data_IF_054502608381
#
_entry.id   IF_054502608381
#
_cell.length_a   1.000
_cell.length_b   1.000
_cell.length_c   1.000
_cell.angle_alpha   90.00
_cell.angle_beta   90.00
_cell.angle_gamma   90.00
#
_symmetry.space_group_name_H-M   'P 1'
#
loop_
_entity.id
_entity.type
_entity.pdbx_description
1 polymer ?
#
# COMPACT_ATOMS: atom_id res chain seq x y z
N UNK A 1 19.12 40.78 -9.99
CA UNK A 1 18.71 40.28 -9.65
C UNK A 1 16.89 39.38 -10.41
N UNK A 2 16.94 39.04 -11.17
CA UNK A 2 15.24 39.53 -11.99
C UNK A 2 14.78 38.47 -11.41
N UNK A 3 13.99 38.77 -10.81
CA UNK A 3 12.53 38.30 -9.76
C UNK A 3 12.21 36.92 -11.08
N UNK A 4 12.21 36.05 -11.30
CA UNK A 4 11.41 35.18 -11.84
C UNK A 4 9.93 34.79 -11.14
N UNK A 5 9.10 35.28 -11.57
CA UNK A 5 7.87 35.13 -11.30
C UNK A 5 7.44 33.56 -11.39
N UNK A 6 7.53 32.86 -10.94
CA UNK A 6 7.12 31.76 -11.00
C UNK A 6 5.79 31.52 -10.02
N UNK A 7 4.84 31.25 -10.91
CA UNK A 7 3.17 30.96 -10.40
C UNK A 7 3.20 29.48 -10.46
N UNK A 8 2.52 29.07 -8.89
CA UNK A 8 2.54 27.28 -8.62
C UNK A 8 1.73 26.83 -9.86
N UNK A 9 2.41 25.20 -9.94
CA UNK A 9 1.39 24.37 -10.68
C UNK A 9 0.36 24.56 -11.06
N UNK A 10 -0.87 24.68 -11.61
CA UNK A 10 -1.91 23.92 -11.50
C UNK A 10 -2.32 22.64 -12.04
N UNK A 11 -2.65 21.75 -11.74
CA UNK A 11 -3.25 20.43 -12.11
C UNK A 11 -3.61 20.58 -13.15
N UNK A 12 -3.27 19.90 -14.61
CA UNK A 12 -4.17 19.22 -15.69
C UNK A 12 -4.74 17.89 -16.07
N UNK A 13 -3.98 17.10 -15.63
CA UNK A 13 -4.75 15.93 -15.67
C UNK A 13 -3.93 15.14 -14.69
N UNK A 14 -4.84 14.33 -14.08
CA UNK A 14 -4.50 13.70 -12.03
C UNK A 14 -3.52 12.60 -12.70
N UNK A 15 -3.79 11.91 -14.03
CA UNK A 15 -2.61 10.55 -13.76
C UNK A 15 -3.61 9.50 -13.09
N UNK A 16 -3.08 8.32 -13.67
CA UNK A 16 -3.47 7.05 -12.74
C UNK A 16 -2.41 6.37 -11.35
N UNK A 17 -3.06 5.87 -10.20
CA UNK A 17 -1.85 5.09 -9.80
C UNK A 17 -1.96 3.38 -9.99
N UNK A 18 -0.66 3.28 -10.29
CA UNK A 18 -0.13 1.83 -11.40
C UNK A 18 0.12 1.09 -9.83
N UNK A 19 -0.03 0.29 -9.40
CA UNK A 19 0.24 -0.81 -8.30
C UNK A 19 1.71 -0.76 -8.13
N UNK A 20 1.98 -1.50 -9.40
CA UNK A 20 3.78 -2.12 -9.69
C UNK A 20 4.75 -0.56 -9.59
N UNK A 21 3.92 0.25 -9.54
CA UNK A 21 5.14 1.70 -9.47
C UNK A 21 5.08 2.18 -7.83
N UNK A 22 3.60 2.44 -7.41
CA UNK A 22 3.42 3.07 -6.57
C UNK A 22 3.38 2.61 -5.28
N UNK A 23 3.45 0.82 -5.24
CA UNK A 23 3.37 -0.21 -4.17
C UNK A 23 4.92 -1.41 -3.71
N UNK A 24 5.23 -1.30 -5.63
CA UNK A 24 6.76 -1.97 -5.45
C UNK A 24 7.96 -1.58 -5.19
N UNK A 25 8.74 -1.85 -5.79
CA UNK A 25 10.32 -1.41 -5.35
C UNK A 25 10.58 -0.10 -5.10
N UNK A 26 10.26 0.81 -6.04
CA UNK A 26 10.80 1.88 -6.27
C UNK A 26 9.53 2.98 -5.56
N UNK A 27 8.70 2.44 -4.76
CA UNK A 27 7.83 3.32 -4.05
C UNK A 27 8.08 4.88 -3.42
N UNK A 28 9.27 4.95 -3.40
CA UNK A 28 10.04 6.01 -2.99
C UNK A 28 9.83 7.03 -3.09
N UNK A 29 10.28 6.90 -4.82
CA UNK A 29 10.44 7.55 -6.41
C UNK A 29 9.02 7.85 -6.27
N UNK A 30 7.78 7.33 -6.66
CA UNK A 30 6.13 7.61 -6.71
C UNK A 30 5.46 8.14 -5.62
N UNK A 31 6.17 8.53 -4.26
CA UNK A 31 5.37 9.20 -3.04
C UNK A 31 6.29 10.73 -2.99
N UNK A 32 5.56 11.36 -2.77
CA UNK A 32 6.07 12.58 -1.95
C UNK A 32 5.81 12.53 -0.46
N UNK A 33 6.68 12.25 0.29
CA UNK A 33 6.47 12.49 2.00
C UNK A 33 6.73 13.32 2.22
N UNK A 34 5.62 14.11 2.78
CA UNK A 34 5.72 15.57 3.31
C UNK A 34 5.21 15.43 5.09
N UNK A 35 5.43 16.37 6.17
CA UNK A 35 4.53 16.48 6.52
C UNK A 35 4.30 18.07 6.83
N UNK A 36 2.42 17.73 7.67
CA UNK A 36 2.04 18.68 7.91
C UNK A 36 2.69 19.55 9.53
N UNK A 37 1.96 20.79 9.78
CA UNK A 37 2.32 21.65 10.84
C UNK A 37 2.20 20.96 12.05
N UNK A 38 1.74 19.41 11.87
CA UNK A 38 1.67 19.18 13.61
C UNK A 38 2.85 18.00 13.47
N UNK A 39 3.79 17.83 12.21
CA UNK A 39 4.45 17.31 11.91
C UNK A 39 4.26 15.08 11.69
N UNK A 40 2.78 15.88 11.12
CA UNK A 40 2.25 14.45 11.04
C UNK A 40 2.60 13.90 9.41
N UNK A 41 3.52 12.51 9.25
CA UNK A 41 3.55 12.42 8.04
C UNK A 41 2.97 12.31 7.02
N UNK A 42 2.56 12.43 5.36
CA UNK A 42 1.65 12.13 5.02
C UNK A 42 1.78 12.19 3.12
N UNK A 43 1.54 11.12 2.73
CA UNK A 43 2.13 10.59 1.04
C UNK A 43 1.49 10.99 0.39
N UNK A 44 1.92 11.83 -0.77
CA UNK A 44 0.92 12.18 -2.15
C UNK A 44 1.75 11.28 -2.91
N UNK A 45 0.48 10.95 -3.68
CA UNK A 45 0.59 9.82 -4.74
C UNK A 45 1.56 11.19 -6.16
N UNK A 46 2.39 10.51 -6.84
CA UNK A 46 2.89 11.09 -8.15
C UNK A 46 2.50 10.45 -9.12
N UNK A 47 1.38 10.56 -9.67
CA UNK A 47 0.58 9.61 -10.50
C UNK A 47 1.51 9.70 -12.14
N UNK A 48 1.45 8.14 -12.31
CA UNK A 48 1.59 7.88 -14.30
C UNK A 48 0.93 8.45 -15.06
N UNK A 49 0.87 9.66 -15.87
CA UNK A 49 0.51 10.64 -16.72
C UNK A 49 -0.02 11.92 -15.94
N UNK A 50 0.18 12.37 -15.05
CA UNK A 50 0.30 13.34 -14.28
C UNK A 50 0.94 14.96 -15.22
N UNK A 51 -0.10 15.57 -15.53
CA UNK A 51 0.50 16.72 -16.15
C UNK A 51 -0.30 17.84 -14.91
N UNK A 52 1.21 18.70 -14.93
CA UNK A 52 1.08 20.14 -14.01
C UNK A 52 1.86 21.33 -15.16
N UNK A 53 0.63 22.38 -15.26
CA UNK A 53 0.88 23.73 -15.56
C UNK A 53 1.49 24.70 -14.79
N UNK A 54 2.61 24.80 -15.43
CA UNK A 54 3.49 25.61 -14.51
C UNK A 54 3.91 27.05 -15.39
N UNK A 55 4.20 28.25 -15.24
CA UNK A 55 4.58 29.96 -15.97
C UNK A 55 5.85 30.37 -15.59
N UNK A 56 6.37 30.41 -16.43
CA UNK A 56 8.05 30.81 -16.66
C UNK A 56 8.04 31.61 -17.43
N UNK A 57 8.63 32.80 -16.64
CA UNK A 57 8.72 34.00 -17.40
C UNK A 57 7.24 34.69 -18.18
N UNK A 58 6.25 34.22 -17.29
CA UNK A 58 4.47 34.72 -18.22
C UNK A 58 4.34 33.40 -19.24
N UNK A 59 5.24 32.43 -19.89
CA UNK A 59 4.88 31.70 -21.19
C UNK A 59 4.50 30.47 -19.99
N UNK A 60 3.77 29.10 -20.66
CA UNK A 60 3.39 28.10 -19.76
C UNK A 60 3.96 27.35 -20.35
N UNK A 61 4.28 26.13 -19.55
CA UNK A 61 4.90 24.61 -19.92
C UNK A 61 3.93 23.85 -19.26
N UNK A 62 3.99 22.57 -19.74
CA UNK A 62 2.94 21.24 -19.42
C UNK A 62 4.32 20.63 -19.01
N UNK A 63 4.31 20.02 -17.70
CA UNK A 63 5.22 19.16 -17.25
C UNK A 63 4.56 17.57 -16.88
N UNK A 64 4.68 16.50 -17.43
CA UNK A 64 4.22 15.27 -17.37
C UNK A 64 5.19 14.35 -16.61
N UNK A 65 4.89 13.55 -16.08
CA UNK A 65 4.62 12.11 -15.54
C UNK A 65 4.60 10.65 -15.96
N UNK A 66 6.29 10.64 -16.50
CA UNK A 66 6.06 9.45 -17.49
C UNK A 66 7.04 8.16 -16.62
N UNK A 67 7.66 6.90 -17.14
CA UNK A 67 8.30 6.20 -16.57
C UNK A 67 9.55 6.40 -17.66
N UNK A 68 10.40 6.29 -16.78
CA UNK A 68 12.01 6.42 -17.17
C UNK A 68 12.71 5.40 -17.94
N UNK A 69 12.97 5.76 -19.23
CA UNK A 69 13.39 4.80 -20.24
C UNK A 69 14.29 4.14 -19.58
N UNK A 70 15.70 4.45 -18.83
CA UNK A 70 16.69 3.59 -18.65
C UNK A 70 16.44 3.09 -17.42
N UNK A 71 14.90 2.87 -16.49
CA UNK A 71 14.40 2.45 -15.26
C UNK A 71 13.10 2.37 -15.29
N UNK A 72 12.57 1.75 -15.63
CA UNK A 72 10.70 2.07 -16.19
C UNK A 72 10.31 1.61 -14.95
N UNK A 73 10.77 1.01 -14.14
CA UNK A 73 9.93 1.70 -12.61
C UNK A 73 9.89 2.72 -12.20
N UNK A 74 11.05 3.39 -12.24
CA UNK A 74 11.25 5.14 -12.00
C UNK A 74 10.42 6.39 -12.50
N UNK A 75 10.18 7.00 -12.26
CA UNK A 75 9.47 8.23 -12.66
C UNK A 75 10.45 8.99 -13.57
N UNK A 76 10.21 8.90 -14.75
CA UNK A 76 10.81 9.80 -15.63
C UNK A 76 9.80 11.41 -16.06
N UNK A 77 10.39 12.33 -16.31
CA UNK A 77 9.60 13.97 -16.24
C UNK A 77 9.94 14.46 -17.66
N UNK A 78 8.77 14.48 -18.51
CA UNK A 78 9.25 15.62 -19.19
C UNK A 78 8.37 17.09 -18.98
N UNK A 79 9.22 18.44 -19.64
CA UNK A 79 8.82 19.47 -20.08
C UNK A 79 8.75 19.75 -21.30
N UNK A 80 7.22 20.34 -21.31
CA UNK A 80 6.67 21.02 -23.03
C UNK A 80 6.43 22.76 -23.07
N UNK A 81 6.95 23.06 -23.43
CA UNK A 81 6.17 24.26 -23.92
C UNK A 81 7.20 25.42 -24.91
N UNK A 82 6.71 26.18 -25.51
CA UNK A 82 7.08 26.82 -27.01
C UNK A 82 7.67 26.55 -27.71
N UNK A 83 7.23 24.91 -27.65
CA UNK A 83 7.83 24.44 -29.05
C UNK A 83 9.03 23.69 -28.50
N UNK A 84 9.12 23.65 -27.22
CA UNK A 84 10.54 22.99 -27.12
C UNK A 84 10.41 21.88 -26.13
N UNK A 85 11.09 20.78 -25.87
CA UNK A 85 11.14 19.48 -25.29
C UNK A 85 12.54 19.24 -23.99
N UNK A 86 12.02 18.59 -23.31
CA UNK A 86 13.37 18.26 -21.95
C UNK A 86 13.80 17.14 -23.04
N UNK A 87 12.59 16.45 -23.56
CA UNK A 87 12.57 14.98 -23.30
C UNK A 87 12.51 14.15 -22.08
N UNK A 88 12.70 12.72 -22.23
CA UNK A 88 12.57 12.32 -21.02
C UNK A 88 14.27 12.29 -20.07
N UNK A 89 13.62 12.99 -18.61
CA UNK A 89 14.66 12.67 -17.65
C UNK A 89 14.52 12.55 -16.34
N UNK A 90 14.98 12.04 -15.47
CA UNK A 90 15.30 11.31 -14.07
C UNK A 90 14.91 12.50 -12.93
N UNK A 91 14.45 13.47 -13.10
CA UNK A 91 13.80 14.53 -12.57
C UNK A 91 13.30 15.95 -13.09
N UNK A 92 12.19 16.37 -12.71
CA UNK A 92 11.38 17.80 -12.84
C UNK A 92 12.12 19.01 -12.59
N UNK A 93 13.41 18.95 -11.50
CA UNK A 93 14.18 20.31 -11.91
C UNK A 93 15.16 19.87 -12.90
N UNK A 94 15.35 18.76 -13.85
CA UNK A 94 16.16 19.09 -14.86
C UNK A 94 15.27 18.93 -16.19
N UNK A 95 14.13 18.76 -16.16
CA UNK A 95 12.99 18.73 -17.38
C UNK A 95 12.86 20.25 -17.22
N UNK A 96 12.64 20.87 -15.77
CA UNK A 96 12.29 22.81 -16.22
C UNK A 96 13.70 23.48 -16.77
N UNK A 97 14.63 22.78 -16.25
CA UNK A 97 15.95 23.47 -16.45
C UNK A 97 16.60 23.52 -18.10
N UNK A 98 16.26 22.44 -18.52
CA UNK A 98 16.24 21.83 -19.70
C UNK A 98 15.80 23.08 -20.71
N UNK A 99 14.46 22.81 -20.54
CA UNK A 99 13.54 23.74 -21.52
C UNK A 99 13.50 25.16 -21.36
N UNK A 100 13.75 25.55 -19.61
CA UNK A 100 14.37 27.01 -19.67
C UNK A 100 15.17 27.70 -20.28
N UNK A 101 16.41 26.67 -20.51
CA UNK A 101 17.79 26.98 -21.35
C UNK A 101 17.63 26.90 -22.20
N UNK A 102 16.64 25.83 -22.85
CA UNK A 102 16.45 26.23 -24.33
C UNK A 102 15.41 27.18 -25.11
N UNK A 103 14.52 27.19 -24.32
CA UNK A 103 13.43 29.21 -24.55
C UNK A 103 14.41 30.27 -24.25
N UNK A 104 15.12 30.53 -23.13
CA UNK A 104 15.18 32.02 -22.78
C UNK A 104 17.10 31.70 -22.86
N UNK A 105 17.85 30.62 -23.27
CA UNK A 105 19.10 30.69 -23.30
C UNK A 105 19.73 31.14 -22.17
N UNK A 106 19.28 31.18 -20.83
CA UNK A 106 19.65 31.19 -19.48
C UNK A 106 19.86 29.85 -19.03
N UNK A 107 21.12 29.48 -18.01
CA UNK A 107 21.08 28.66 -17.38
C UNK A 107 20.58 29.05 -15.86
N UNK A 108 19.52 28.71 -15.58
CA UNK A 108 18.64 28.59 -14.10
C UNK A 108 18.20 27.75 -13.62
N UNK A 109 18.75 26.91 -12.16
CA UNK A 109 18.38 25.73 -11.92
C UNK A 109 17.04 25.93 -11.27
N UNK A 110 16.52 25.28 -11.46
CA UNK A 110 15.13 24.87 -10.43
C UNK A 110 15.02 24.05 -9.63
N UNK A 111 14.22 24.04 -8.48
CA UNK A 111 14.53 23.08 -7.62
C UNK A 111 12.21 22.56 -8.00
N UNK A 112 12.36 21.83 -9.33
CA UNK A 112 11.07 20.85 -9.82
C UNK A 112 9.99 20.99 -9.08
N UNK A 113 9.97 20.25 -8.34
CA UNK A 113 9.26 19.71 -7.20
C UNK A 113 8.60 20.56 -6.44
N UNK A 114 8.97 21.81 -5.94
CA UNK A 114 8.48 23.07 -5.11
C UNK A 114 7.79 23.55 -6.18
N UNK A 115 7.77 23.64 -7.53
CA UNK A 115 6.97 24.43 -8.67
C UNK A 115 5.70 23.29 -9.11
N UNK A 116 5.79 22.23 -9.10
CA UNK A 116 4.70 21.66 -9.56
C UNK A 116 2.95 21.94 -8.62
N UNK A 117 3.14 22.66 -7.37
CA UNK A 117 2.16 22.58 -6.58
C UNK A 117 1.52 21.61 -6.08
N UNK A 118 1.88 20.42 -6.07
CA UNK A 118 1.14 19.47 -5.33
C UNK A 118 1.10 19.45 -4.29
N UNK A 119 1.50 19.89 -3.17
CA UNK A 119 1.04 20.30 -1.62
C UNK A 119 -0.17 20.91 -1.55
N UNK A 120 -0.60 21.76 -2.95
CA UNK A 120 -1.68 22.79 -2.68
C UNK A 120 -2.92 21.82 -2.44
N UNK A 121 -3.77 22.30 -1.56
CA UNK A 121 -4.98 21.58 -1.11
C UNK A 121 -5.98 20.79 -2.21
N UNK A 122 -6.09 21.42 -3.21
CA UNK A 122 -6.94 21.30 -4.13
C UNK A 122 -6.19 19.91 -5.29
N UNK A 123 -5.21 20.26 -5.01
CA UNK A 123 -4.32 19.22 -6.06
C UNK A 123 -3.99 18.43 -5.45
N UNK A 124 -3.28 18.22 -4.18
CA UNK A 124 -3.19 16.92 -2.91
C UNK A 124 -4.42 16.34 -2.77
N UNK A 125 -5.76 16.42 -2.58
CA UNK A 125 -6.73 16.23 -2.62
C UNK A 125 -7.48 15.51 -3.86
N UNK A 126 -7.32 15.81 -5.10
CA UNK A 126 -7.77 15.08 -6.43
C UNK A 126 -6.43 14.32 -6.64
N UNK A 127 -5.22 14.25 -6.33
CA UNK A 127 -4.29 13.30 -6.39
C UNK A 127 -4.48 12.33 -5.07
N UNK A 128 -5.02 12.22 -3.75
CA UNK A 128 -5.38 11.25 -2.98
C UNK A 128 -6.78 10.30 -3.23
N UNK A 129 -7.06 10.63 -4.61
CA UNK A 129 -8.43 10.26 -5.00
C UNK A 129 -8.55 9.43 -5.61
N UNK A 130 -8.83 7.97 -4.65
CA UNK A 130 -9.00 6.11 -5.15
C UNK A 130 -7.74 5.41 -4.19
N UNK A 131 -7.14 6.68 -3.88
CA UNK A 131 -5.27 5.66 -3.52
C UNK A 131 -5.96 4.67 -2.17
N UNK A 132 -5.48 3.26 -2.14
CA UNK A 132 -6.53 2.09 -1.08
C UNK A 132 -5.57 2.32 -0.22
N UNK A 133 -4.03 2.53 -0.28
CA UNK A 133 -3.41 2.92 0.71
C UNK A 133 -2.25 3.70 1.03
N UNK A 134 -1.56 4.37 1.97
CA UNK A 134 -1.28 5.38 2.49
C UNK A 134 0.15 4.58 2.82
N UNK A 135 1.08 5.13 1.95
CA UNK A 135 2.26 4.09 2.38
C UNK A 135 3.13 5.59 3.50
N UNK A 136 4.20 4.58 4.22
CA UNK A 136 4.34 5.41 5.07
C UNK A 136 6.14 5.04 5.04
N UNK A 137 6.69 6.20 5.71
CA UNK A 137 8.26 5.83 6.36
C UNK A 137 8.76 5.41 7.46
N UNK A 138 9.83 4.22 8.09
CA UNK A 138 10.49 4.15 9.08
C UNK A 138 11.63 4.09 8.51
N UNK A 139 12.23 4.92 10.04
CA UNK A 139 13.60 5.33 10.29
C UNK A 139 13.91 4.11 11.42
N UNK A 140 15.20 3.47 10.69
CA UNK A 140 15.79 2.53 11.80
C UNK A 140 17.64 2.96 11.28
N UNK A 141 17.48 2.99 12.77
CA UNK A 141 19.13 3.77 12.73
C UNK A 141 19.34 4.37 11.41
N UNK A 142 20.21 4.24 10.70
CA UNK A 142 20.42 5.37 9.57
C UNK A 142 19.65 5.00 7.88
N UNK A 143 18.30 4.15 7.99
CA UNK A 143 17.70 3.35 6.89
C UNK A 143 16.23 3.79 7.22
N UNK A 144 16.17 4.17 6.16
CA UNK A 144 14.62 4.46 5.75
C UNK A 144 13.78 3.66 5.21
N UNK A 145 12.98 2.42 5.19
CA UNK A 145 12.06 1.95 5.14
C UNK A 145 10.81 1.98 4.64
N UNK A 146 10.57 1.87 3.64
CA UNK A 146 9.08 2.74 2.64
C UNK A 146 8.11 1.39 2.76
N UNK A 147 7.32 1.19 3.72
CA UNK A 147 6.15 0.26 3.86
C UNK A 147 5.46 0.50 2.46
N UNK A 148 4.80 -0.37 1.91
CA UNK A 148 3.95 0.06 0.65
C UNK A 148 2.73 -0.97 1.00
N UNK A 149 2.41 -2.08 1.80
CA UNK A 149 1.73 -2.48 2.38
C UNK A 149 1.45 -3.60 3.54
N UNK A 150 0.74 -3.44 4.02
CA UNK A 150 0.45 -4.03 5.57
C UNK A 150 -0.11 -5.39 5.80
N UNK A 151 -0.20 -6.09 4.40
CA UNK A 151 -0.66 -7.49 3.80
C UNK A 151 -2.19 -7.22 4.48
N UNK A 152 -2.57 -8.67 4.55
CA UNK A 152 -4.08 -9.49 4.67
C UNK A 152 -3.88 -9.92 6.22
N UNK A 153 -4.49 -9.33 7.21
CA UNK A 153 -4.49 -9.65 8.95
C UNK A 153 -4.79 -11.05 8.44
N UNK A 154 -4.52 -12.34 8.93
CA UNK A 154 -5.03 -13.32 8.84
C UNK A 154 -5.68 -13.93 10.50
N UNK A 155 -5.33 -13.03 11.03
CA UNK A 155 -6.11 -13.36 12.62
C UNK A 155 -6.02 -11.79 13.33
N UNK A 156 -7.37 -11.30 13.47
CA UNK A 156 -8.02 -10.51 14.17
C UNK A 156 -7.23 -10.02 15.50
N UNK A 157 -7.10 -10.99 15.95
CA UNK A 157 -6.49 -11.43 17.26
C UNK A 157 -5.13 -11.30 17.67
N UNK A 158 -4.62 -11.45 16.73
CA UNK A 158 -2.56 -11.13 16.66
C UNK A 158 -2.07 -10.17 16.03
N UNK A 159 -1.51 -9.51 16.64
CA UNK A 159 -0.40 -8.17 16.16
C UNK A 159 0.43 -8.72 15.05
N UNK A 160 -0.24 -9.61 14.46
CA UNK A 160 1.07 -10.17 13.20
C UNK A 160 0.42 -9.64 11.47
N UNK A 161 1.31 -9.13 11.46
CA UNK A 161 1.68 -8.90 9.53
C UNK A 161 1.61 -10.02 8.94
N UNK A 162 0.32 -10.57 7.93
CA UNK A 162 0.21 -11.14 7.10
C UNK A 162 0.42 -11.32 6.09
N UNK A 163 0.17 -12.18 5.30
CA UNK A 163 0.54 -12.47 3.80
C UNK A 163 0.56 -11.33 3.16
N UNK A 164 1.01 -10.56 2.01
CA UNK A 164 0.80 -9.44 1.24
C UNK A 164 1.75 -8.11 1.64
N UNK A 165 2.32 -8.53 3.08
CA UNK A 165 2.81 -7.31 3.32
C UNK A 165 4.21 -7.14 2.36
N UNK A 166 4.41 -5.73 2.06
CA UNK A 166 5.52 -5.30 1.24
C UNK A 166 6.07 -3.97 1.66
N UNK A 167 7.22 -4.38 1.85
CA UNK A 167 8.26 -2.63 2.40
C UNK A 167 9.74 -2.87 1.59
N UNK A 168 10.20 -1.65 0.74
CA UNK A 168 11.28 -1.41 0.18
C UNK A 168 12.64 -0.73 1.27
N UNK A 169 13.56 -0.67 0.83
CA UNK A 169 14.65 -0.02 1.43
C UNK A 169 15.66 0.01 0.16
N UNK A 170 16.36 1.22 0.20
CA UNK A 170 17.53 1.81 -0.18
C UNK A 170 18.89 1.11 0.15
N UNK A 171 19.66 0.62 -0.37
CA UNK A 171 21.10 0.18 0.84
C UNK A 171 22.26 -0.58 -0.85
N UNK A 172 23.48 -0.15 -0.16
CA UNK A 172 24.36 -0.80 -1.13
C UNK A 172 24.76 -2.13 -1.79
N UNK A 173 24.13 -2.64 -3.05
CA UNK A 173 24.51 -4.38 -2.88
C UNK A 173 25.86 -4.37 -4.18
N UNK A 174 26.59 -5.00 -3.45
CA UNK A 174 28.10 -5.20 -4.83
C UNK A 174 28.62 -4.41 -5.05
N UNK A 175 28.46 -3.23 -4.17
CA UNK A 175 29.31 -1.10 -4.01
C UNK A 175 28.08 -0.15 -5.06
N UNK A 176 26.62 -1.16 -5.34
CA UNK A 176 26.20 -0.38 -6.03
C UNK A 176 24.91 0.19 -5.56
N UNK A 177 23.97 1.14 -5.41
CA UNK A 177 23.38 1.40 -4.86
C UNK A 177 22.14 0.52 -5.48
N UNK A 178 21.41 0.19 -4.72
CA UNK A 178 20.47 -0.89 -5.78
C UNK A 178 19.14 -0.94 -3.86
N UNK A 179 18.02 -1.31 -4.81
CA UNK A 179 16.27 -0.95 -3.91
C UNK A 179 16.53 -2.44 -3.56
N UNK A 180 16.23 -2.98 -2.00
CA UNK A 180 16.29 -4.31 -1.19
C UNK A 180 14.15 -4.28 -1.31
N UNK A 181 13.91 -4.99 -2.13
CA UNK A 181 12.27 -5.39 -2.19
C UNK A 181 11.49 -6.02 -1.36
N UNK A 182 11.08 -5.96 -0.47
CA UNK A 182 10.70 -7.43 0.88
C UNK A 182 9.27 -7.44 0.70
N UNK A 183 9.02 -8.69 0.66
CA UNK A 183 7.57 -9.13 1.01
C UNK A 183 7.19 -10.49 1.73
N UNK A 184 6.12 -10.52 2.19
CA UNK A 184 5.72 -12.07 2.86
C UNK A 184 4.51 -12.38 1.74
N UNK A 185 5.05 -13.50 1.17
CA UNK A 185 4.40 -14.35 0.20
C UNK A 185 3.07 -15.16 0.79
N UNK A 186 3.61 -15.53 1.76
CA UNK A 186 2.45 -16.29 2.76
C UNK A 186 3.15 -16.65 4.32
N UNK A 187 2.45 -17.34 5.24
CA UNK A 187 2.48 -16.91 6.27
C UNK A 187 4.02 -17.54 6.43
N UNK A 188 4.37 -18.05 6.42
CA UNK A 188 5.97 -19.20 6.27
C UNK A 188 6.85 -18.16 5.06
N UNK A 189 6.80 -17.46 4.25
CA UNK A 189 7.87 -17.38 2.68
C UNK A 189 7.80 -15.83 2.64
N UNK A 190 9.14 -15.62 3.28
CA UNK A 190 10.01 -14.37 3.48
C UNK A 190 10.66 -13.84 2.02
N UNK A 191 10.62 -13.24 1.28
CA UNK A 191 11.31 -12.73 -0.25
C UNK A 191 11.80 -11.51 -0.16
N UNK A 192 13.11 -11.41 -0.43
CA UNK A 192 13.68 -10.50 -0.89
C UNK A 192 14.18 -10.67 -2.17
N UNK A 193 13.82 -9.69 -3.22
CA UNK A 193 14.59 -9.20 -4.18
C UNK A 193 15.04 -8.04 -4.45
N UNK A 194 16.50 -7.97 -4.84
CA UNK A 194 17.46 -6.80 -5.05
C UNK A 194 17.38 -6.07 -6.99
N UNK A 195 16.85 -5.12 -6.86
CA UNK A 195 16.49 -4.30 -7.55
C UNK A 195 18.13 -3.51 -8.25
N UNK A 196 18.65 -3.24 -8.95
CA UNK A 196 19.20 -2.62 -10.12
C UNK A 196 18.63 -2.01 -11.28
N UNK A 197 18.69 -0.54 -11.73
CA UNK A 197 17.96 0.00 -12.88
C UNK A 197 16.41 -0.49 -13.11
N UNK A 198 15.64 -0.88 -12.51
CA UNK A 198 14.58 -1.66 -12.93
C UNK A 198 14.98 -2.87 -12.92
N UNK A 199 15.58 -4.09 -12.41
CA UNK A 199 16.18 -5.45 -13.18
C UNK A 199 16.51 -6.05 -12.01
N UNK A 200 15.94 -7.03 -11.82
CA UNK A 200 16.23 -8.27 -10.52
C UNK A 200 17.78 -8.84 -10.51
N UNK A 201 18.20 -8.16 -9.92
CA UNK A 201 19.85 -8.76 -9.94
C UNK A 201 20.30 -10.26 -8.98
N UNK A 202 19.22 -10.01 -7.97
CA UNK A 202 19.47 -11.22 -6.91
C UNK A 202 18.05 -11.40 -6.51
N UNK A 203 17.33 -12.35 -5.99
CA UNK A 203 16.23 -13.07 -5.26
C UNK A 203 16.69 -14.00 -4.14
N UNK A 204 16.07 -13.74 -3.12
CA UNK A 204 16.08 -15.07 -1.85
C UNK A 204 15.05 -15.30 -1.22
N UNK A 205 14.48 -16.39 -0.99
CA UNK A 205 13.66 -16.85 -0.24
C UNK A 205 13.67 -17.80 0.87
N UNK A 206 13.36 -17.25 2.00
CA UNK A 206 13.01 -18.33 3.05
C UNK A 206 11.82 -18.07 3.98
N UNK A 207 11.89 -19.28 5.17
CA UNK A 207 10.91 -19.24 6.16
C UNK A 207 11.09 -18.03 7.17
N UNK A 208 12.35 -17.73 7.51
CA UNK A 208 12.15 -16.05 8.57
C UNK A 208 12.74 -15.05 7.68
N UNK A 209 12.47 -13.72 8.43
CA UNK A 209 12.73 -12.89 8.21
C UNK A 209 14.37 -12.33 8.29
N UNK A 210 14.97 -13.00 9.78
CA UNK A 210 16.72 -13.49 9.97
C UNK A 210 17.29 -13.91 8.84
N UNK A 211 16.70 -15.34 8.33
CA UNK A 211 17.49 -16.34 7.63
C UNK A 211 17.68 -15.73 5.69
N UNK A 212 16.61 -14.80 5.68
CA UNK A 212 16.10 -14.52 4.32
C UNK A 212 17.54 -12.82 3.72
N UNK A 213 17.30 -12.31 5.53
CA UNK A 213 18.61 -10.99 5.53
C UNK A 213 19.50 -11.77 5.38
N UNK A 214 20.27 -12.51 5.95
CA UNK A 214 21.47 -13.35 5.69
C UNK A 214 22.00 -13.98 5.21
N UNK A 215 21.06 -14.24 3.87
CA UNK A 215 21.49 -14.84 2.76
C UNK A 215 21.45 -13.75 1.53
N UNK A 216 21.27 -12.16 1.91
CA UNK A 216 21.58 -11.22 0.93
C UNK A 216 23.03 -10.58 1.13
N UNK A 217 23.55 -11.51 2.63
CA UNK A 217 25.72 -10.91 2.90
C UNK A 217 25.20 -9.53 3.71
N UNK A 218 24.59 -8.12 3.54
CA UNK A 218 24.57 -7.15 3.91
C UNK A 218 23.34 -7.22 5.31
N UNK A 219 24.09 -5.87 5.61
CA UNK A 219 23.15 -5.23 7.46
C UNK A 219 23.01 -6.55 8.07
N UNK A 220 24.07 -7.31 7.91
CA UNK A 220 24.13 -8.41 9.70
C UNK A 220 24.33 -8.14 10.85
N UNK A 221 23.96 -6.75 10.98
CA UNK A 221 24.12 -6.07 12.27
C UNK A 221 22.45 -6.24 13.08
N UNK A 222 21.84 -5.87 11.95
CA UNK A 222 20.36 -5.63 12.27
C UNK A 222 19.46 -7.09 11.87
N UNK A 223 18.71 -7.30 12.82
CA UNK A 223 17.86 -8.50 12.42
C UNK A 223 17.15 -7.69 11.25
N UNK A 224 16.21 -9.08 10.85
CA UNK A 224 15.57 -9.16 9.89
C UNK A 224 14.22 -8.86 9.96
N UNK A 225 13.59 -9.19 11.39
CA UNK A 225 12.70 -8.57 11.57
C UNK A 225 12.66 -7.12 11.77
N UNK A 226 13.61 -6.67 12.49
CA UNK A 226 13.59 -4.86 12.33
C UNK A 226 13.81 -4.28 10.93
N UNK A 227 14.37 -5.14 9.96
CA UNK A 227 14.74 -4.02 8.79
C UNK A 227 13.62 -4.67 7.61
N UNK A 228 12.78 -5.99 8.07
CA UNK A 228 11.25 -5.51 7.36
C UNK A 228 10.32 -4.56 8.03
N UNK A 229 10.69 -4.16 9.12
CA UNK A 229 9.75 -3.09 9.74
C UNK A 229 8.34 -3.74 10.24
N UNK A 230 8.16 -4.77 10.35
CA UNK A 230 7.41 -5.53 11.14
C UNK A 230 6.59 -5.20 12.60
N UNK A 231 7.38 -4.90 12.93
CA UNK A 231 7.59 -4.46 14.55
C UNK A 231 8.12 -3.46 15.00
N UNK A 232 7.64 -2.50 14.05
CA UNK A 232 8.07 -1.12 14.42
C UNK A 232 7.15 -0.56 15.04
N UNK A 233 6.69 0.74 15.81
CA UNK A 233 5.46 0.90 16.74
C UNK A 233 4.78 1.41 15.61
N UNK A 234 5.16 2.46 14.79
CA UNK A 234 4.46 2.67 13.66
C UNK A 234 3.45 1.87 12.90
N UNK A 235 4.17 0.96 12.49
CA UNK A 235 3.90 -0.19 11.51
C UNK A 235 2.15 -0.85 12.36
N UNK A 236 3.02 -1.14 13.62
CA UNK A 236 1.79 -1.66 14.66
C UNK A 236 0.74 -0.58 14.91
N UNK A 237 0.85 0.12 15.18
CA UNK A 237 -0.15 1.40 15.06
C UNK A 237 -1.01 1.71 13.56
N UNK A 238 -0.47 1.49 12.55
CA UNK A 238 -1.09 1.61 11.45
C UNK A 238 -1.62 0.05 11.31
N UNK A 239 -1.66 -0.29 11.58
CA UNK A 239 -1.98 -2.40 11.45
C UNK A 239 -3.33 -2.17 12.29
N UNK A 240 -3.03 -1.69 13.70
CA UNK A 240 -4.20 -1.21 14.55
C UNK A 240 -5.35 -0.22 14.16
N UNK A 241 -5.12 0.49 13.47
CA UNK A 241 -6.34 1.98 12.60
C UNK A 241 -6.65 0.47 11.44
N UNK A 242 -6.04 0.18 10.80
CA UNK A 242 -6.63 -0.50 9.68
C UNK A 242 -7.50 -1.32 10.07
N UNK A 243 -7.37 -2.44 11.56
CA UNK A 243 -8.45 -3.00 11.99
C UNK A 243 -9.48 -2.35 12.36
N UNK A 244 -9.15 -1.34 13.30
CA UNK A 244 -10.33 -0.73 13.71
C UNK A 244 -11.36 0.00 12.44
N UNK A 245 -10.60 0.39 11.53
CA UNK A 245 -11.79 1.19 10.49
C UNK A 245 -12.10 -0.44 10.14
N UNK A 246 -11.96 -1.59 9.67
CA UNK A 246 -12.36 -2.66 9.22
C UNK A 246 -13.33 -3.12 10.21
N UNK A 247 -13.67 -2.95 11.70
CA UNK A 247 -14.45 -3.47 12.55
C UNK A 247 -15.36 -2.23 12.06
N UNK A 248 -15.37 -0.75 12.20
CA UNK A 248 -16.52 -0.21 11.79
C UNK A 248 -17.00 0.10 10.86
N UNK A 249 -16.90 -0.76 9.88
CA UNK A 249 -17.12 -0.95 8.79
C UNK A 249 -18.08 -2.16 8.23
N UNK A 250 -18.11 -3.22 9.48
CA UNK A 250 -19.01 -4.38 9.60
C UNK A 250 -20.03 -3.81 10.46
N UNK A 251 -21.16 -4.03 10.23
CA UNK A 251 -22.59 -4.40 10.49
C UNK A 251 -21.88 -4.75 11.37
N UNK A 252 -23.00 -4.03 12.91
CA UNK A 252 -23.71 -4.75 14.44
C UNK A 252 -24.45 -5.88 14.10
N UNK A 253 -25.03 -5.99 13.38
CA UNK A 253 -26.36 -7.00 12.98
C UNK A 253 -25.76 -7.96 11.95
N UNK A 254 -26.49 -9.12 11.82
CA UNK A 254 -25.86 -10.12 10.25
C UNK A 254 -27.20 -10.53 9.75
N UNK A 255 -27.42 -9.27 8.73
CA UNK A 255 -28.89 -9.66 8.32
C UNK A 255 -28.53 -10.53 6.90
N UNK A 256 -29.71 -11.17 6.25
CA UNK A 256 -29.93 -11.95 5.44
C UNK A 256 -29.03 -11.47 4.20
N UNK A 257 -29.02 -10.26 4.19
CA UNK A 257 -28.26 -9.51 2.80
C UNK A 257 -26.76 -9.93 3.30
N UNK A 258 -26.64 -10.24 3.92
CA UNK A 258 -24.59 -10.05 4.48
C UNK A 258 -24.44 -11.95 4.78
N UNK A 259 -25.22 -12.60 4.52
CA UNK A 259 -25.03 -14.26 4.35
C UNK A 259 -23.98 -14.46 3.19
N UNK A 260 -24.21 -13.47 1.96
CA UNK A 260 -23.06 -13.46 1.00
C UNK A 260 -21.65 -12.42 0.97
N UNK A 261 -21.63 -12.12 1.86
CA UNK A 261 -20.57 -11.28 1.80
C UNK A 261 -19.56 -12.12 2.96
N UNK A 262 -18.84 -12.67 2.33
CA UNK A 262 -18.03 -13.82 2.94
C UNK A 262 -17.03 -13.01 4.20
N UNK A 263 -16.25 -11.33 3.44
CA UNK A 263 -16.11 -10.60 5.02
C UNK A 263 -16.90 -10.39 5.68
N UNK A 264 -17.97 -9.83 6.28
CA UNK A 264 -19.26 -9.98 6.90
C UNK A 264 -19.23 -11.39 7.62
N UNK A 265 -19.00 -12.48 7.11
CA UNK A 265 -19.24 -13.66 7.87
C UNK A 265 -18.22 -14.07 8.43
N UNK A 266 -16.85 -14.11 7.80
CA UNK A 266 -15.76 -14.27 7.99
C UNK A 266 -15.49 -13.27 10.26
N UNK A 267 -15.93 -12.27 9.77
CA UNK A 267 -15.84 -11.29 10.90
C UNK A 267 -16.56 -11.76 11.87
N UNK A 268 -17.94 -12.33 11.85
CA UNK A 268 -18.56 -12.51 13.09
C UNK A 268 -18.48 -14.24 13.52
N UNK A 269 -18.15 -14.70 12.19
CA UNK A 269 -17.32 -15.86 12.67
C UNK A 269 -15.69 -16.05 13.98
N UNK A 270 -15.01 -15.57 13.21
CA UNK A 270 -13.84 -14.66 14.33
C UNK A 270 -14.42 -14.20 15.71
N UNK A 271 -15.35 -13.42 15.55
CA UNK A 271 -16.02 -12.92 16.96
C UNK A 271 -16.52 -14.03 17.65
N UNK A 272 -17.58 -14.76 17.43
CA UNK A 272 -18.50 -15.78 17.81
C UNK A 272 -18.18 -16.99 18.09
N UNK A 273 -17.71 -17.69 16.96
CA UNK A 273 -17.42 -19.43 16.64
C UNK A 273 -16.08 -19.34 16.51
N UNK A 274 -15.34 -19.11 16.74
CA UNK A 274 -13.74 -19.15 15.92
C UNK A 274 -13.67 -20.04 17.55
N UNK A 275 -13.51 -19.45 19.06
CA UNK A 275 -12.99 -19.90 19.96
C UNK A 275 -14.22 -21.65 20.44
N UNK A 276 -15.32 -21.65 20.09
CA UNK A 276 -16.16 -22.46 20.56
C UNK A 276 -16.36 -23.62 19.41
N UNK A 277 -15.85 -23.85 18.17
CA UNK A 277 -16.12 -24.61 17.03
C UNK A 277 -14.59 -24.64 16.54
N UNK A 278 -14.71 -26.19 16.47
CA UNK A 278 -13.06 -26.79 15.86
C UNK A 278 -13.03 -26.96 14.48
N UNK A 279 -13.82 -26.25 13.64
CA UNK A 279 -14.12 -26.55 12.16
C UNK A 279 -13.28 -25.50 11.73
N UNK A 280 -13.98 -25.01 9.84
CA UNK A 280 -13.25 -24.09 9.41
C UNK A 280 -14.44 -23.27 8.96
N UNK A 281 -13.59 -22.11 8.55
CA UNK A 281 -14.67 -20.93 8.44
C UNK A 281 -15.80 -21.46 6.82
N UNK A 282 -15.09 -21.70 5.80
CA UNK A 282 -15.53 -22.43 5.06
C UNK A 282 -17.04 -23.28 5.30
N UNK A 283 -16.65 -24.45 6.54
CA UNK A 283 -17.79 -25.40 6.44
C UNK A 283 -18.62 -24.73 7.62
N UNK A 284 -18.55 -23.41 8.53
CA UNK A 284 -19.14 -22.71 8.66
C UNK A 284 -19.84 -21.48 7.57
N UNK A 285 -19.53 -21.29 6.87
CA UNK A 285 -19.70 -20.23 6.11
C UNK A 285 -21.25 -21.28 4.80
N UNK A 286 -20.82 -22.15 4.47
CA UNK A 286 -21.60 -23.56 4.15
C UNK A 286 -23.55 -23.63 4.71
N UNK A 287 -23.09 -23.24 5.56
CA UNK A 287 -24.82 -23.70 6.60
C UNK A 287 -25.65 -22.48 6.37
N UNK A 288 -24.68 -21.46 6.06
CA UNK A 288 -25.88 -20.27 5.80
C UNK A 288 -26.06 -20.12 4.35
N UNK A 289 -25.34 -20.65 3.15
CA UNK A 289 -25.70 -21.35 2.04
C UNK A 289 -26.63 -21.64 1.70
N UNK A 290 -26.63 -23.03 2.18
CA UNK A 290 -27.88 -24.25 2.29
C UNK A 290 -28.97 -23.32 2.96
N UNK A 291 -29.19 -22.53 3.70
CA UNK A 291 -29.87 -22.69 4.40
C UNK A 291 -30.67 -20.69 3.71
N UNK A 292 -29.82 -20.45 3.15
CA UNK A 292 -30.76 -19.66 2.01
C UNK A 292 -31.37 -20.21 1.14
N UNK A 293 -31.19 -21.32 0.75
CA UNK A 293 -31.88 -22.05 -0.69
C UNK A 293 -33.28 -22.74 -0.16
N UNK A 294 -33.30 -23.06 1.43
CA UNK A 294 -34.36 -23.65 1.70
C UNK A 294 -35.38 -22.78 1.62
N UNK A 295 -36.78 -23.36 1.18
CA UNK A 295 -38.23 -22.93 0.95
C UNK A 295 -38.61 -22.44 2.41
N UNK A 296 -38.39 -22.86 3.43
CA UNK A 296 -39.10 -22.54 4.48
C UNK A 296 -38.41 -21.16 5.30
N UNK A 297 -39.03 -20.55 5.75
CA UNK A 297 -39.03 -19.47 6.31
C UNK A 297 -38.27 -19.90 8.06
N UNK A 298 -38.72 -21.22 8.73
CA UNK A 298 -38.28 -21.60 10.21
C UNK A 298 -37.35 -22.36 9.70
N UNK A 299 -36.14 -22.50 11.06
CA UNK A 299 -34.36 -23.00 10.96
C UNK A 299 -34.18 -23.89 11.67
N UNK A 300 -34.14 -25.23 11.56
CA UNK A 300 -33.74 -25.94 12.52
C UNK A 300 -32.90 -26.06 12.56
N UNK A 301 -31.67 -25.10 13.73
CA UNK A 301 -30.36 -25.45 13.73
C UNK A 301 -29.69 -26.48 13.68
N UNK A 302 -30.21 -27.91 14.89
CA UNK A 302 -29.40 -28.98 14.22
C UNK A 302 -29.06 -29.79 13.40
N UNK A 303 -30.40 -29.82 12.33
CA UNK A 303 -30.54 -30.98 10.94
C UNK A 303 -29.59 -29.81 10.30
N UNK A 304 -29.67 -28.79 10.04
CA UNK A 304 -28.46 -28.01 9.51
C UNK A 304 -27.05 -28.20 10.08
N UNK A 305 -26.69 -28.22 11.18
CA UNK A 305 -25.51 -28.39 11.91
C UNK A 305 -24.85 -29.80 11.82
N UNK A 306 -25.58 -30.97 11.36
CA UNK A 306 -25.35 -32.36 11.10
C UNK A 306 -24.83 -32.70 10.30
N UNK A 307 -25.52 -31.96 9.46
CA UNK A 307 -24.92 -32.22 7.54
C UNK A 307 -23.61 -31.04 7.79
N UNK A 308 -22.88 -30.54 8.59
CA UNK A 308 -21.74 -29.92 8.44
C UNK A 308 -20.79 -30.49 9.39
N UNK A 309 -20.98 -30.77 10.81
CA UNK A 309 -20.59 -31.09 11.66
C UNK A 309 -20.44 -32.47 12.51
N UNK A 310 -20.91 -33.22 10.98
CA UNK A 310 -21.48 -34.96 11.47
C UNK A 310 -22.67 -34.82 12.26
N UNK A 311 -23.42 -36.65 12.07
CA UNK A 311 -24.45 -37.12 12.98
C UNK A 311 -24.61 -37.14 13.95
N UNK A 312 -23.21 -37.20 14.65
CA UNK A 312 -22.88 -37.15 16.42
C UNK A 312 -22.81 -35.82 17.27
N UNK A 313 -22.80 -35.06 16.27
CA UNK A 313 -22.71 -33.58 16.59
C UNK A 313 -23.58 -33.00 17.31
N UNK A 314 -22.96 -33.07 19.03
CA UNK A 314 -23.64 -32.45 20.01
C UNK A 314 -23.39 -30.99 20.17
N UNK A 315 -24.93 -30.01 19.88
CA UNK A 315 -24.12 -28.93 20.15
C UNK A 315 -24.02 -28.41 21.49
N UNK A 316 -23.01 -27.66 21.99
CA UNK A 316 -22.63 -27.36 23.41
C UNK A 316 -23.26 -26.53 23.50
N UNK A 317 -23.76 -25.93 24.93
CA UNK A 317 -24.25 -24.25 25.24
C UNK A 317 -23.24 -23.32 25.01
N UNK A 318 -21.86 -23.38 24.91
CA UNK A 318 -20.97 -22.41 24.38
C UNK A 318 -21.17 -22.53 22.76
N UNK A 319 -21.44 -23.17 21.90
CA UNK A 319 -21.34 -22.81 21.00
C UNK A 319 -23.20 -22.36 20.46
N UNK A 320 -23.72 -23.19 20.55
CA UNK A 320 -25.27 -22.53 20.92
C UNK A 320 -25.60 -21.00 21.24
N UNK A 321 -24.75 -20.49 22.69
CA UNK A 321 -24.36 -19.02 22.55
C UNK A 321 -24.01 -18.17 21.29
N UNK A 322 -22.59 -19.06 21.22
CA UNK A 322 -22.27 -18.20 20.05
C UNK A 322 -23.15 -18.01 18.69
N UNK A 323 -23.88 -19.31 18.12
CA UNK A 323 -24.87 -19.03 17.20
C UNK A 323 -25.88 -18.39 17.46
N UNK A 324 -26.50 -17.80 18.77
CA UNK A 324 -27.20 -17.39 18.97
C UNK A 324 -27.22 -15.22 19.28
N UNK A 325 -25.91 -15.48 19.02
CA UNK A 325 -25.07 -14.26 19.67
C UNK A 325 -24.87 -13.47 17.64
N UNK A 326 -24.95 -14.64 16.47
CA UNK A 326 -25.10 -14.15 15.29
C UNK A 326 -26.54 -13.95 14.78
N UNK A 327 -27.50 -14.53 15.41
CA UNK A 327 -28.98 -14.32 14.97
C UNK A 327 -29.92 -13.49 15.49
N UNK A 328 -29.43 -13.19 16.94
CA UNK A 328 -30.39 -12.30 17.25
C UNK A 328 -29.12 -10.74 17.64
N UNK A 329 -28.30 -10.56 16.72
CA UNK A 329 -27.42 -9.41 16.16
C UNK A 329 -28.54 -8.97 15.29
#
# INVERSE_FOLDING_TARGET
MTNIRITPGELVVTGTIVPELHYGPYLRDWWIFSKDSQNVSYAIPLRLGLEIMIQLNKRSFIIRVVRYIHSHLQPGYICEGDGQSSGIVTSSSMAITSVYQAVFGTKAKFAGLSYLGLEQPKTSQKLLEGVVFYPFIIEIENLSIFVGSLGKITHPNQKTIGYNYTSSLFYKYKAKQSVFFQSIKNDSLYSIEIYQNSQIIAKFNENSPNAVWHKTGVLKSISGDTLFGVNHPLTLQKLDQTKFSHQKLMPDKCTLADWDNKMIMEHFFDLHLKKAVGKSIEEWHRVFQIWKQQKSNVIELHTHLNKVYGLDHELREREARAWRAIFCA
#
